data_IF_351473114059
#
_entry.id   IF_351473114059
#
_cell.length_a   1.000
_cell.length_b   1.000
_cell.length_c   1.000
_cell.angle_alpha   90.00
_cell.angle_beta   90.00
_cell.angle_gamma   90.00
#
_symmetry.space_group_name_H-M   'P 1'
#
loop_
_entity.id
_entity.type
_entity.pdbx_description
1 polymer ?
#
# COMPACT_ATOMS: atom_id res chain seq x y z
N UNK A 1 -15.24 12.84 27.40
CA UNK A 1 -15.41 12.76 25.72
C UNK A 1 -14.06 12.88 25.09
N UNK A 2 -13.69 12.58 24.23
CA UNK A 2 -12.47 12.54 23.78
C UNK A 2 -12.54 12.93 22.04
N UNK A 3 -12.11 14.26 22.09
CA UNK A 3 -12.56 14.91 20.63
C UNK A 3 -11.45 14.52 19.46
N UNK A 4 -12.38 13.70 18.86
CA UNK A 4 -11.73 13.47 17.76
C UNK A 4 -11.90 14.39 16.19
N UNK A 5 -10.98 15.41 15.62
CA UNK A 5 -11.34 15.85 14.88
C UNK A 5 -10.32 15.65 13.08
N UNK A 6 -11.32 15.45 12.50
CA UNK A 6 -10.97 14.85 10.98
C UNK A 6 -11.13 15.57 9.48
N UNK A 7 -10.92 15.87 8.96
CA UNK A 7 -11.09 16.71 7.69
C UNK A 7 -11.22 15.71 6.38
N UNK A 8 -11.81 15.71 5.14
CA UNK A 8 -11.46 15.32 4.03
C UNK A 8 -12.03 16.12 3.08
N UNK A 9 -11.17 16.70 1.52
CA UNK A 9 -11.78 16.69 0.94
C UNK A 9 -11.84 16.26 -0.57
N UNK A 10 -12.09 16.41 -1.65
CA UNK A 10 -12.28 15.87 -3.04
C UNK A 10 -11.76 16.91 -3.95
N UNK A 11 -10.43 16.95 -4.58
CA UNK A 11 -10.50 17.93 -5.32
C UNK A 11 -10.50 19.59 -4.60
N UNK A 12 -10.99 20.17 -5.36
CA UNK A 12 -11.21 21.62 -4.71
C UNK A 12 -12.60 21.97 -4.28
N UNK A 13 -13.04 21.23 -3.62
CA UNK A 13 -14.84 20.92 -2.96
C UNK A 13 -14.36 21.79 -1.56
N UNK A 14 -15.54 22.05 -0.73
CA UNK A 14 -15.42 22.55 0.51
C UNK A 14 -15.07 21.07 1.38
N UNK A 15 -14.33 21.44 2.13
CA UNK A 15 -13.91 19.89 3.26
C UNK A 15 -14.97 19.47 4.13
N UNK A 16 -15.19 18.51 4.07
CA UNK A 16 -16.09 18.04 5.21
C UNK A 16 -15.19 17.55 6.29
N UNK A 17 -15.51 18.45 7.60
CA UNK A 17 -14.73 18.36 8.56
C UNK A 17 -15.78 17.44 9.81
N UNK A 18 -15.30 16.37 10.42
CA UNK A 18 -15.87 15.51 10.83
C UNK A 18 -15.41 15.38 12.78
N UNK A 19 -16.53 15.84 13.63
CA UNK A 19 -16.18 15.92 15.31
C UNK A 19 -16.72 14.57 15.66
N UNK A 20 -16.33 13.95 16.18
CA UNK A 20 -16.37 12.29 17.35
C UNK A 20 -15.82 12.52 18.78
N UNK A 21 -16.77 11.85 19.72
CA UNK A 21 -16.31 11.51 20.34
C UNK A 21 -15.65 10.16 20.52
N UNK A 22 -14.02 9.97 20.93
CA UNK A 22 -13.34 9.13 20.94
C UNK A 22 -13.66 7.54 21.66
N UNK A 23 -14.52 7.51 22.66
CA UNK A 23 -14.69 6.90 24.07
C UNK A 23 -16.18 6.17 23.18
N UNK A 24 -16.95 7.06 23.04
CA UNK A 24 -18.32 6.29 22.55
C UNK A 24 -18.15 6.08 20.91
N UNK A 25 -17.69 6.39 20.42
CA UNK A 25 -17.91 6.40 18.60
C UNK A 25 -18.93 7.11 18.47
N UNK A 26 -19.89 7.85 19.19
CA UNK A 26 -20.56 8.79 18.56
C UNK A 26 -19.88 10.22 18.00
N UNK A 27 -20.26 10.47 16.42
CA UNK A 27 -20.38 12.01 15.75
C UNK A 27 -21.30 12.95 16.85
N UNK A 28 -20.24 13.55 17.05
CA UNK A 28 -20.63 15.19 17.74
C UNK A 28 -21.04 15.79 16.30
N UNK A 29 -20.55 15.95 15.80
CA UNK A 29 -21.59 16.72 14.11
C UNK A 29 -20.24 16.62 13.03
N UNK A 30 -20.91 17.21 12.19
CA UNK A 30 -20.09 17.21 10.87
C UNK A 30 -20.53 18.05 9.96
N UNK A 31 -19.73 19.25 9.45
CA UNK A 31 -19.80 20.13 8.72
C UNK A 31 -19.23 20.24 7.57
N UNK A 32 -19.43 21.07 6.50
CA UNK A 32 -19.14 21.94 5.35
C UNK A 32 -18.35 22.95 5.41
N UNK A 33 -16.74 23.04 5.10
CA UNK A 33 -16.22 24.50 5.69
C UNK A 33 -15.57 24.59 3.74
N UNK A 34 -15.25 25.85 3.55
CA UNK A 34 -14.60 26.09 2.29
C UNK A 34 -13.27 25.97 2.54
N UNK A 35 -12.40 25.91 3.76
CA UNK A 35 -11.02 25.21 4.41
C UNK A 35 -10.70 25.26 5.31
N UNK A 36 -9.83 24.36 5.84
CA UNK A 36 -9.36 23.86 6.95
C UNK A 36 -8.87 25.13 7.51
N UNK A 37 -9.07 26.24 7.00
CA UNK A 37 -8.14 27.09 7.83
C UNK A 37 -9.17 27.45 9.47
N UNK A 38 -8.01 28.12 10.52
CA UNK A 38 -8.62 28.15 11.92
C UNK A 38 -9.71 29.15 12.09
N UNK A 39 -9.87 29.99 11.16
CA UNK A 39 -11.09 31.07 11.00
C UNK A 39 -12.49 30.33 10.90
N UNK A 40 -12.22 29.66 9.61
CA UNK A 40 -13.88 28.18 9.37
C UNK A 40 -13.77 27.87 10.70
N UNK A 41 -12.30 27.19 11.23
CA UNK A 41 -12.85 25.73 12.12
C UNK A 41 -13.26 26.22 13.83
N UNK A 42 -12.92 27.54 13.93
CA UNK A 42 -12.99 28.17 15.51
C UNK A 42 -14.74 27.91 15.94
N UNK A 43 -15.18 28.67 15.09
CA UNK A 43 -16.77 28.60 14.97
C UNK A 43 -17.39 27.67 15.16
N UNK A 44 -17.18 25.95 14.37
CA UNK A 44 -17.50 24.96 14.85
C UNK A 44 -16.84 24.28 16.17
N UNK A 45 -15.91 24.34 16.02
CA UNK A 45 -14.89 24.15 17.60
C UNK A 45 -15.65 24.41 18.72
N UNK A 46 -16.26 25.99 18.44
CA UNK A 46 -17.05 26.65 19.58
C UNK A 46 -18.48 26.15 19.75
N UNK A 47 -18.74 25.59 18.78
CA UNK A 47 -20.15 25.11 18.51
C UNK A 47 -20.62 23.69 19.78
N UNK A 48 -19.29 22.93 19.39
CA UNK A 48 -18.72 21.33 19.90
C UNK A 48 -18.88 21.77 21.44
N UNK A 49 -18.02 22.62 21.93
CA UNK A 49 -17.52 23.13 23.17
C UNK A 49 -18.87 23.70 23.74
N UNK A 50 -19.84 24.37 23.21
CA UNK A 50 -21.01 24.50 23.97
C UNK A 50 -21.87 23.47 23.98
N UNK A 51 -21.82 22.66 23.41
CA UNK A 51 -23.05 21.40 23.07
C UNK A 51 -22.60 20.49 24.19
N UNK A 52 -21.52 20.01 24.21
CA UNK A 52 -20.37 19.00 25.01
C UNK A 52 -19.79 19.26 26.55
N UNK A 53 -19.55 20.55 26.40
CA UNK A 53 -18.54 21.16 27.28
C UNK A 53 -17.30 20.79 26.91
N UNK A 54 -15.92 20.86 27.96
CA UNK A 54 -14.43 20.85 27.44
C UNK A 54 -14.52 19.45 27.44
N UNK A 55 -13.49 19.35 25.98
CA UNK A 55 -13.23 17.63 26.24
C UNK A 55 -11.89 17.01 26.91
N UNK A 56 -11.74 16.22 27.21
CA UNK A 56 -10.16 15.75 28.29
C UNK A 56 -9.41 15.92 27.39
N UNK A 57 -9.22 15.45 26.38
CA UNK A 57 -8.53 16.13 25.38
C UNK A 57 -8.50 16.02 24.07
N UNK A 58 -7.71 16.70 22.83
CA UNK A 58 -8.29 16.52 21.45
C UNK A 58 -7.44 15.39 20.37
N UNK A 59 -7.32 14.56 19.95
CA UNK A 59 -6.98 13.95 18.80
C UNK A 59 -7.51 14.64 17.42
N UNK A 60 -6.30 15.24 16.55
CA UNK A 60 -6.13 15.11 14.96
C UNK A 60 -5.39 14.88 14.51
N UNK A 61 -4.61 15.24 13.05
CA UNK A 61 -3.67 15.73 12.41
C UNK A 61 -2.86 16.91 13.01
N UNK A 62 -2.08 17.05 12.68
CA UNK A 62 -0.78 18.55 12.82
C UNK A 62 -1.25 19.49 11.45
N UNK A 63 -2.71 19.61 11.23
CA UNK A 63 -3.17 20.86 9.96
C UNK A 63 -2.90 22.04 10.92
N UNK A 64 -2.40 22.99 10.19
CA UNK A 64 -2.07 23.90 10.64
C UNK A 64 -2.91 25.16 11.32
N UNK A 65 -4.12 25.05 10.42
CA UNK A 65 -5.49 25.61 10.72
C UNK A 65 -6.28 24.90 12.26
N UNK A 66 -6.21 23.50 12.03
CA UNK A 66 -7.01 22.44 13.20
C UNK A 66 -6.00 23.21 14.44
N UNK A 67 -4.85 22.91 14.65
CA UNK A 67 -3.70 23.19 15.91
C UNK A 67 -4.28 24.59 16.29
N UNK A 68 -4.43 25.50 15.50
CA UNK A 68 -4.42 26.71 15.70
C UNK A 68 -6.08 26.86 16.09
N UNK A 69 -6.73 26.67 15.56
CA UNK A 69 -8.29 26.20 16.06
C UNK A 69 -8.60 25.34 17.51
N UNK A 70 -7.87 24.48 17.90
CA UNK A 70 -7.97 24.27 19.01
C UNK A 70 -7.01 24.72 20.40
N UNK A 71 -5.73 25.34 20.10
CA UNK A 71 -5.23 26.15 20.89
C UNK A 71 -6.22 27.43 21.08
N UNK A 72 -6.97 27.90 20.27
CA UNK A 72 -7.56 29.14 20.56
C UNK A 72 -9.18 28.53 21.33
N UNK A 73 -9.66 27.64 20.92
CA UNK A 73 -11.08 26.86 21.63
C UNK A 73 -11.06 26.21 22.52
N UNK A 74 -9.99 25.37 23.05
CA UNK A 74 -9.60 24.32 23.86
C UNK A 74 -8.38 24.77 24.61
N UNK A 75 -8.37 25.95 25.33
CA UNK A 75 -7.19 26.61 26.20
C UNK A 75 -6.92 25.51 27.28
N UNK A 76 -5.72 24.64 26.82
CA UNK A 76 -5.34 23.61 28.52
C UNK A 76 -5.59 22.64 28.04
N UNK A 77 -6.31 21.87 27.27
CA UNK A 77 -6.35 21.00 26.49
C UNK A 77 -5.66 20.11 26.05
N UNK A 78 -5.09 18.96 26.31
CA UNK A 78 -4.11 17.96 25.94
C UNK A 78 -4.52 18.23 24.25
N UNK A 79 -3.72 18.46 23.07
CA UNK A 79 -3.37 18.20 21.77
C UNK A 79 -2.55 17.09 21.61
N UNK A 80 -3.35 16.01 20.79
CA UNK A 80 -2.81 14.08 20.95
C UNK A 80 -2.82 14.51 19.31
N UNK A 81 -1.88 13.86 18.86
CA UNK A 81 -1.83 13.56 17.41
C UNK A 81 -2.34 11.70 17.32
N UNK A 82 -3.06 12.25 15.88
CA UNK A 82 -3.26 10.83 15.16
C UNK A 82 -2.15 10.18 14.86
N UNK A 83 -2.19 9.01 15.01
CA UNK A 83 -0.91 8.05 15.20
C UNK A 83 -0.81 7.62 13.62
N UNK A 84 -2.23 7.68 13.44
CA UNK A 84 -2.70 6.72 11.90
C UNK A 84 -1.74 8.02 10.63
N UNK A 85 -1.98 9.25 11.27
CA UNK A 85 -1.94 10.45 10.30
C UNK A 85 -0.05 10.79 10.53
N UNK A 86 0.22 10.19 11.18
CA UNK A 86 1.66 10.52 11.98
C UNK A 86 2.29 9.57 11.13
N UNK A 87 1.85 8.26 11.08
CA UNK A 87 2.87 7.15 10.39
C UNK A 87 2.51 7.72 8.31
N UNK A 88 1.28 7.74 8.32
CA UNK A 88 1.19 8.02 7.10
C UNK A 88 1.73 9.31 6.65
N UNK A 89 2.01 10.15 7.30
CA UNK A 89 3.19 11.27 6.61
C UNK A 89 4.52 10.98 6.69
N UNK A 90 4.61 10.36 8.04
CA UNK A 90 6.22 10.09 8.12
C UNK A 90 6.55 9.15 6.73
N UNK A 91 6.00 8.41 6.23
CA UNK A 91 6.27 7.13 5.50
C UNK A 91 6.20 7.91 3.67
N UNK A 92 5.56 9.29 3.74
CA UNK A 92 5.62 10.00 2.61
C UNK A 92 6.73 10.95 2.98
N UNK A 93 7.33 11.28 4.16
CA UNK A 93 8.65 11.70 3.71
C UNK A 93 9.70 10.96 4.02
N UNK A 94 9.53 9.54 4.62
CA UNK A 94 10.76 8.99 4.03
C UNK A 94 10.88 8.07 2.68
N UNK A 95 10.05 8.21 2.15
CA UNK A 95 10.44 6.96 0.94
C UNK A 95 9.03 7.57 -0.41
N UNK A 96 8.38 8.89 -0.20
CA UNK A 96 7.69 9.61 -1.29
C UNK A 96 8.29 9.76 -2.48
N UNK A 97 10.04 9.95 -2.44
CA UNK A 97 10.74 10.16 -3.47
C UNK A 97 10.74 8.90 -4.58
N UNK A 98 11.32 8.11 -3.96
CA UNK A 98 11.25 6.96 -4.22
C UNK A 98 9.83 6.47 -5.21
N UNK A 99 8.87 6.23 -4.27
CA UNK A 99 7.82 5.85 -4.66
C UNK A 99 7.41 6.42 -6.23
N UNK A 100 8.06 7.59 -6.04
CA UNK A 100 7.35 8.56 -7.45
C UNK A 100 8.66 8.17 -8.61
N UNK A 101 9.40 7.73 -8.25
CA UNK A 101 10.42 7.35 -9.47
C UNK A 101 10.15 6.44 -10.12
N UNK A 102 9.81 5.09 -8.94
CA UNK A 102 9.35 3.74 -9.88
C UNK A 102 8.29 4.06 -10.25
N UNK A 103 6.93 4.93 -10.11
CA UNK A 103 5.68 5.18 -10.67
C UNK A 103 6.12 5.40 -11.99
N UNK A 104 7.02 6.80 -11.77
CA UNK A 104 7.29 7.46 -13.66
C UNK A 104 7.77 6.67 -14.16
N UNK A 105 8.91 6.02 -13.43
CA UNK A 105 9.58 4.89 -14.52
C UNK A 105 8.71 4.04 -15.33
N UNK A 106 8.33 2.79 -14.57
CA UNK A 106 7.58 2.02 -14.37
C UNK A 106 6.06 2.23 -15.52
N UNK A 107 6.02 3.58 -15.55
CA UNK A 107 4.86 4.70 -16.74
C UNK A 107 5.13 4.72 -18.04
N UNK A 108 6.74 5.16 -17.92
CA UNK A 108 8.01 5.45 -18.77
C UNK A 108 7.79 4.31 -19.84
N UNK A 109 8.05 2.91 -19.08
CA UNK A 109 8.32 2.11 -20.01
C UNK A 109 7.18 1.54 -20.26
N UNK A 110 5.47 1.59 -19.77
CA UNK A 110 4.81 1.02 -20.78
C UNK A 110 4.46 -0.62 -20.29
N UNK A 111 5.48 -1.02 -19.62
CA UNK A 111 5.35 -2.47 -19.24
C UNK A 111 4.23 -2.85 -18.96
N UNK A 112 2.83 -2.63 -17.86
CA UNK A 112 1.88 -3.06 -17.69
C UNK A 112 0.99 -3.00 -19.10
N UNK A 113 0.79 -2.14 -19.68
CA UNK A 113 0.01 -2.53 -20.74
C UNK A 113 0.61 -3.62 -21.80
N UNK A 114 2.02 -3.41 -22.11
CA UNK A 114 2.38 -4.24 -22.91
C UNK A 114 1.97 -6.08 -21.81
N UNK A 115 2.36 -5.89 -20.79
CA UNK A 115 2.48 -7.24 -20.54
C UNK A 115 0.88 -7.60 -20.72
N UNK A 116 0.37 -6.79 -20.41
CA UNK A 116 -1.32 -7.43 -20.52
C UNK A 116 -1.72 -7.42 -21.89
N UNK A 117 -1.14 -6.99 -22.90
CA UNK A 117 -1.23 -7.31 -24.22
C UNK A 117 -0.65 -8.57 -24.53
N UNK A 118 0.78 -9.11 -23.72
CA UNK A 118 0.97 -10.53 -23.65
C UNK A 118 0.00 -11.21 -23.05
N UNK A 119 -0.30 -11.19 -22.26
CA UNK A 119 -1.44 -12.14 -21.90
C UNK A 119 -2.69 -12.34 -22.21
N UNK A 120 -3.10 -11.41 -23.29
CA UNK A 120 -4.69 -11.70 -23.46
C UNK A 120 -3.71 -12.52 -25.12
N UNK A 121 -2.72 -12.29 -25.62
CA UNK A 121 -2.01 -13.21 -26.57
C UNK A 121 -2.28 -14.50 -26.33
N UNK A 122 -1.79 -14.90 -24.83
CA UNK A 122 -1.51 -16.08 -24.35
C UNK A 122 -2.85 -16.74 -24.41
N UNK A 123 -4.02 -16.29 -23.56
CA UNK A 123 -5.19 -16.42 -22.70
C UNK A 123 -6.23 -17.55 -24.05
N UNK A 124 -5.49 -17.10 -25.42
CA UNK A 124 -6.43 -17.94 -26.45
C UNK A 124 -6.10 -19.29 -26.71
N UNK A 125 -4.66 -19.80 -26.40
CA UNK A 125 -4.20 -20.82 -26.32
C UNK A 125 -4.75 -21.40 -25.04
N UNK A 126 -4.55 -21.36 -23.83
CA UNK A 126 -4.55 -21.06 -22.75
C UNK A 126 -6.14 -22.16 -22.25
N UNK A 127 -7.01 -21.28 -22.67
CA UNK A 127 -8.76 -21.21 -22.75
C UNK A 127 -9.33 -22.79 -23.66
N UNK A 128 -8.04 -22.91 -24.63
CA UNK A 128 -8.19 -23.89 -25.34
C UNK A 128 -7.28 -25.68 -24.72
N UNK A 129 -7.36 -25.58 -23.71
CA UNK A 129 -6.70 -26.70 -23.05
C UNK A 129 -7.51 -27.28 -22.07
N UNK A 130 -7.93 -28.27 -21.82
CA UNK A 130 -8.67 -28.99 -21.28
C UNK A 130 -8.03 -29.82 -19.64
N UNK A 131 -6.91 -29.90 -20.02
CA UNK A 131 -5.89 -30.37 -19.29
C UNK A 131 -4.93 -29.35 -17.87
N UNK A 132 -5.59 -28.09 -18.20
CA UNK A 132 -4.83 -27.48 -17.06
C UNK A 132 -5.65 -27.02 -15.82
N UNK A 133 -6.49 -27.65 -15.85
CA UNK A 133 -7.73 -27.68 -14.64
C UNK A 133 -7.33 -28.93 -13.59
N UNK A 134 -6.71 -30.58 -14.40
CA UNK A 134 -6.08 -31.25 -13.90
C UNK A 134 -4.85 -30.99 -13.50
N UNK A 135 -4.23 -30.44 -14.51
CA UNK A 135 -2.46 -30.20 -13.99
C UNK A 135 -2.90 -28.90 -12.69
N UNK A 136 -3.65 -28.21 -12.78
CA UNK A 136 -3.56 -27.24 -11.52
C UNK A 136 -4.05 -28.09 -10.32
N UNK A 137 -5.10 -28.71 -10.64
CA UNK A 137 -5.37 -29.84 -8.82
C UNK A 137 -4.22 -30.48 -8.88
N UNK A 138 -3.55 -31.67 -9.63
CA UNK A 138 -2.52 -32.32 -9.69
C UNK A 138 -1.07 -31.03 -8.68
N UNK A 139 -0.80 -30.27 -8.94
CA UNK A 139 0.43 -29.42 -8.69
C UNK A 139 -0.61 -28.76 -7.20
N UNK A 140 -1.83 -28.54 -6.98
CA UNK A 140 -2.30 -28.29 -5.53
C UNK A 140 -2.45 -29.52 -4.51
N UNK A 141 -2.23 -31.20 -5.08
CA UNK A 141 -2.82 -32.03 -4.48
C UNK A 141 -1.49 -33.15 -3.96
N UNK A 142 -0.36 -32.19 -4.27
CA UNK A 142 1.00 -32.39 -3.42
C UNK A 142 1.56 -33.56 -4.05
N UNK A 143 2.56 -33.35 -5.35
CA UNK A 143 3.50 -34.32 -5.86
C UNK A 143 4.83 -33.81 -7.02
N UNK A 144 4.05 -32.79 -7.72
CA UNK A 144 4.52 -32.49 -9.16
C UNK A 144 5.43 -31.55 -9.01
N UNK A 145 6.81 -30.86 -9.26
CA UNK A 145 7.12 -29.68 -8.74
C UNK A 145 6.86 -28.78 -9.96
N UNK A 146 6.83 -27.68 -10.08
CA UNK A 146 6.82 -26.09 -10.38
C UNK A 146 6.92 -26.28 -11.69
N UNK A 147 8.17 -26.83 -11.88
CA UNK A 147 9.03 -26.91 -12.95
C UNK A 147 8.79 -27.72 -14.32
N UNK A 148 7.82 -29.18 -13.66
CA UNK A 148 7.66 -30.32 -14.17
C UNK A 148 6.29 -29.51 -15.38
N UNK A 149 5.39 -28.72 -14.24
CA UNK A 149 4.48 -28.12 -15.06
C UNK A 149 4.65 -26.89 -16.19
N UNK A 150 6.09 -26.12 -15.85
CA UNK A 150 6.38 -25.47 -16.23
C UNK A 150 7.03 -25.76 -18.33
N UNK A 151 7.71 -27.29 -17.95
CA UNK A 151 8.19 -27.84 -18.97
C UNK A 151 7.03 -28.52 -20.15
N UNK A 152 5.91 -28.99 -19.62
CA UNK A 152 4.66 -29.86 -20.37
C UNK A 152 3.82 -28.52 -20.84
N UNK A 153 3.17 -27.43 -19.95
CA UNK A 153 2.55 -26.65 -20.23
C UNK A 153 2.89 -24.90 -20.08
N UNK A 154 4.13 -24.93 -20.93
CA UNK A 154 4.88 -23.24 -21.21
C UNK A 154 3.46 -22.20 -21.33
N UNK A 155 3.05 -21.62 -22.59
CA UNK A 155 2.07 -21.01 -22.82
C UNK A 155 1.09 -20.62 -21.12
N UNK A 156 0.70 -21.83 -20.12
CA UNK A 156 -0.39 -21.51 -19.71
C UNK A 156 0.36 -20.84 -18.14
N UNK A 157 1.78 -21.19 -17.94
CA UNK A 157 2.85 -21.08 -16.79
C UNK A 157 2.94 -19.56 -17.19
N UNK A 158 3.80 -19.11 -18.42
CA UNK A 158 3.84 -17.90 -18.68
C UNK A 158 2.63 -17.09 -17.86
N UNK A 159 1.24 -17.31 -19.01
CA UNK A 159 0.52 -16.98 -18.82
C UNK A 159 0.32 -16.07 -17.44
N UNK A 160 -0.21 -16.99 -16.60
CA UNK A 160 -0.23 -16.95 -15.10
C UNK A 160 0.88 -16.25 -14.39
N UNK A 161 1.86 -16.63 -14.69
CA UNK A 161 3.04 -15.61 -14.18
C UNK A 161 3.14 -14.36 -14.22
N UNK A 162 2.39 -14.18 -16.09
CA UNK A 162 2.39 -12.57 -15.98
C UNK A 162 0.85 -12.00 -15.13
N UNK A 163 0.09 -13.15 -15.48
CA UNK A 163 -1.00 -12.38 -14.20
C UNK A 163 -0.46 -11.97 -12.72
N UNK A 164 0.09 -12.65 -12.26
CA UNK A 164 0.85 -12.81 -10.82
C UNK A 164 1.63 -11.33 -11.03
N UNK A 165 2.73 -11.19 -12.24
CA UNK A 165 3.29 -10.23 -11.92
C UNK A 165 2.33 -9.04 -12.04
N UNK A 166 1.28 -8.88 -12.94
CA UNK A 166 0.27 -7.55 -13.17
C UNK A 166 -0.43 -7.50 -11.87
N UNK A 167 -0.86 -7.82 -10.69
CA UNK A 167 -1.58 -8.45 -9.98
C UNK A 167 -0.43 -7.77 -8.66
N UNK A 168 0.69 -7.52 -8.74
CA UNK A 168 1.43 -6.57 -8.05
C UNK A 168 1.05 -5.59 -7.67
N UNK A 169 0.04 -4.85 -8.82
CA UNK A 169 -0.80 -3.30 -8.89
C UNK A 169 -1.88 -3.39 -7.66
N UNK A 170 -2.12 -4.29 -7.46
CA UNK A 170 -3.71 -4.83 -6.78
C UNK A 170 -3.07 -5.04 -4.87
N UNK A 171 -1.94 -5.74 -5.28
CA UNK A 171 -1.40 -6.00 -3.69
C UNK A 171 -1.23 -4.80 -2.76
N UNK A 172 -2.26 -4.81 -1.70
CA UNK A 172 -2.41 -3.86 -0.65
C UNK A 172 -3.57 -4.35 0.10
N UNK A 173 -3.94 -3.56 1.00
CA UNK A 173 -4.86 -3.67 2.12
C UNK A 173 -6.08 -2.40 2.24
N UNK A 174 -6.11 -2.28 0.81
CA UNK A 174 -6.76 -0.75 0.98
C UNK A 174 -6.53 0.60 1.85
N UNK A 175 -5.26 0.60 2.34
CA UNK A 175 -5.03 1.93 2.72
C UNK A 175 -4.38 2.49 2.34
N UNK A 176 -3.53 2.27 1.05
CA UNK A 176 -2.97 3.26 0.39
C UNK A 176 -1.68 3.46 0.93
N UNK A 177 -1.11 4.78 0.26
CA UNK A 177 0.28 4.89 0.41
C UNK A 177 0.35 6.02 1.66
N UNK A 178 1.30 5.32 2.45
CA UNK A 178 2.39 4.69 2.40
C UNK A 178 2.61 3.20 2.89
N UNK A 179 1.45 2.99 3.37
CA UNK A 179 0.85 1.46 3.88
C UNK A 179 0.87 0.44 3.07
N UNK A 180 0.55 0.93 1.40
CA UNK A 180 0.40 -0.28 0.48
C UNK A 180 1.20 0.58 -0.43
N UNK A 181 2.57 -0.53 -0.80
CA UNK A 181 3.89 0.18 -1.73
C UNK A 181 3.32 -0.70 -3.12
N UNK A 182 2.55 -0.74 -3.30
CA UNK A 182 2.20 -1.15 -4.85
C UNK A 182 2.67 -0.80 -6.03
N UNK A 183 3.54 0.42 -5.92
CA UNK A 183 4.68 0.23 -7.17
C UNK A 183 5.85 -0.63 -6.80
N UNK A 184 6.62 -0.53 -5.38
CA UNK A 184 7.39 -1.32 -5.39
C UNK A 184 7.59 -3.14 -5.57
N UNK A 185 6.15 -3.23 -4.91
CA UNK A 185 5.79 -4.43 -5.44
C UNK A 185 5.60 -5.33 -6.56
N UNK A 186 4.92 -4.26 -7.42
CA UNK A 186 4.76 -4.35 -9.02
C UNK A 186 6.10 -4.65 -9.47
N UNK A 187 6.92 -3.41 -9.04
CA UNK A 187 8.35 -3.62 -10.40
C UNK A 187 9.13 -5.19 -9.42
N UNK A 188 9.09 -5.79 -7.93
CA UNK A 188 9.91 -6.77 -7.70
C UNK A 188 8.96 -7.96 -8.72
N UNK A 189 8.27 -8.04 -8.33
CA UNK A 189 7.31 -9.14 -9.36
C UNK A 189 8.01 -8.83 -10.30
N UNK A 190 8.48 -7.89 -11.36
CA UNK A 190 8.43 -8.05 -12.94
C UNK A 190 9.77 -8.10 -12.40
N UNK A 191 10.99 -7.74 -11.73
CA UNK A 191 12.34 -8.82 -11.64
C UNK A 191 12.07 -10.17 -11.39
N UNK A 192 11.06 -10.73 -10.46
CA UNK A 192 11.09 -11.87 -10.38
C UNK A 192 10.61 -12.69 -11.15
N UNK A 193 9.94 -11.89 -12.00
CA UNK A 193 9.35 -12.66 -13.43
C UNK A 193 10.40 -13.16 -14.62
N UNK A 194 11.21 -12.01 -14.77
CA UNK A 194 11.86 -11.57 -15.45
C UNK A 194 13.43 -13.10 -15.33
N UNK A 195 13.61 -13.08 -13.64
CA UNK A 195 14.68 -14.32 -13.56
C UNK A 195 13.94 -15.44 -13.78
N UNK A 196 12.52 -15.85 -13.31
CA UNK A 196 12.02 -16.75 -13.42
C UNK A 196 12.27 -17.66 -15.33
N UNK A 197 11.82 -16.57 -16.03
CA UNK A 197 11.48 -16.55 -17.56
C UNK A 197 13.58 -16.90 -17.81
N UNK A 198 14.32 -15.89 -17.23
CA UNK A 198 16.17 -16.48 -17.92
C UNK A 198 16.52 -17.80 -17.48
N UNK A 199 15.85 -17.90 -16.15
CA UNK A 199 16.41 -19.77 -15.99
C UNK A 199 16.07 -20.63 -16.61
N UNK A 200 14.65 -20.39 -17.50
CA UNK A 200 14.09 -21.31 -18.21
C UNK A 200 14.48 -20.93 -20.08
N UNK A 201 15.36 -19.57 -20.05
CA UNK A 201 15.65 -19.61 -21.61
C UNK A 201 16.42 -20.59 -22.07
N UNK A 202 16.18 -21.03 -23.63
CA UNK A 202 16.86 -21.81 -23.91
C UNK A 202 17.04 -23.14 -23.55
N UNK A 203 15.93 -23.69 -22.49
CA UNK A 203 16.24 -25.29 -22.45
C UNK A 203 14.88 -25.40 -23.84
N UNK A 204 14.94 -27.04 -23.55
CA UNK A 204 14.27 -27.87 -24.46
C UNK A 204 12.41 -27.64 -23.90
N UNK A 205 11.68 -27.07 -24.28
CA UNK A 205 10.52 -26.78 -23.78
C UNK A 205 9.26 -27.16 -24.33
N UNK A 206 8.08 -27.79 -24.04
CA UNK A 206 6.87 -28.14 -24.79
C UNK A 206 6.46 -27.13 -24.84
N UNK A 207 5.49 -26.72 -26.32
CA UNK A 207 4.92 -25.50 -26.44
C UNK A 207 4.56 -25.46 -27.87
N UNK A 208 3.74 -24.47 -28.27
CA UNK A 208 3.74 -24.27 -29.88
C UNK A 208 4.80 -23.06 -30.41
N UNK A 209 4.87 -23.13 -31.50
CA UNK A 209 5.85 -22.17 -32.12
C UNK A 209 5.60 -20.63 -31.17
N UNK A 210 4.34 -20.62 -31.50
CA UNK A 210 3.37 -19.45 -31.48
C UNK A 210 3.57 -18.61 -29.42
N UNK A 211 3.60 -19.54 -28.67
CA UNK A 211 4.08 -19.53 -27.28
C UNK A 211 5.45 -19.55 -27.16
N UNK A 212 6.19 -19.89 -27.67
CA UNK A 212 8.03 -19.86 -27.55
C UNK A 212 8.14 -18.43 -27.98
N UNK A 213 8.06 -18.19 -28.73
CA UNK A 213 7.92 -16.42 -29.44
C UNK A 213 7.11 -15.58 -28.63
N UNK A 214 5.92 -15.89 -27.84
CA UNK A 214 5.69 -14.57 -27.05
C UNK A 214 6.33 -15.04 -25.91
N UNK A 215 6.76 -16.35 -25.28
CA UNK A 215 7.49 -16.32 -24.21
C UNK A 215 9.32 -15.47 -24.47
N UNK A 216 9.69 -15.62 -25.84
CA UNK A 216 10.69 -15.09 -25.55
C UNK A 216 10.47 -12.95 -25.96
N UNK A 217 9.16 -12.57 -26.09
CA UNK A 217 9.19 -11.37 -26.87
C UNK A 217 9.13 -11.14 -25.39
N UNK A 218 8.13 -11.72 -24.09
CA UNK A 218 7.81 -11.02 -22.68
C UNK A 218 9.17 -11.30 -22.04
N UNK A 219 9.87 -12.03 -22.40
CA UNK A 219 11.69 -12.22 -21.49
C UNK A 219 12.14 -10.73 -22.43
N UNK A 220 12.10 -10.31 -23.31
CA UNK A 220 12.82 -9.06 -23.86
C UNK A 220 12.01 -7.61 -23.78
N UNK A 221 11.02 -7.98 -23.49
CA UNK A 221 9.71 -6.92 -23.34
C UNK A 221 10.20 -6.45 -21.74
N UNK A 222 10.81 -7.23 -20.61
CA UNK A 222 11.18 -7.09 -19.51
C UNK A 222 12.80 -6.46 -19.24
N UNK A 223 13.37 -6.81 -20.41
CA UNK A 223 14.69 -6.26 -20.23
C UNK A 223 15.15 -5.30 -19.57
N UNK A 224 14.15 -3.97 -20.61
CA UNK A 224 14.29 -2.78 -20.19
C UNK A 224 14.56 -2.16 -19.22
N UNK A 225 13.25 -2.45 -18.13
CA UNK A 225 12.70 -2.06 -16.78
C UNK A 225 13.76 -3.30 -15.98
N UNK A 226 14.20 -4.41 -16.00
CA UNK A 226 15.15 -4.77 -15.32
C UNK A 226 16.21 -4.24 -15.06
N UNK A 227 16.92 -3.63 -16.42
CA UNK A 227 17.92 -2.76 -16.75
C UNK A 227 18.06 -1.32 -16.04
N UNK A 228 16.74 -1.11 -15.56
CA UNK A 228 17.00 0.14 -15.57
C UNK A 228 17.54 1.07 -14.56
N UNK A 229 18.47 1.68 -14.55
CA UNK A 229 19.46 1.77 -12.80
C UNK A 229 19.01 2.38 -12.11
N UNK A 230 17.99 3.91 -12.39
CA UNK A 230 17.24 4.43 -11.61
C UNK A 230 15.93 3.67 -11.34
N UNK A 231 15.40 2.73 -11.89
CA UNK A 231 13.90 2.15 -10.96
C UNK A 231 14.97 1.07 -10.01
N UNK A 232 16.09 0.84 -9.38
CA UNK A 232 16.85 -0.65 -9.44
C UNK A 232 16.71 0.52 -8.50
N UNK A 233 17.87 1.27 -8.11
CA UNK A 233 18.33 2.20 -6.88
C UNK A 233 17.36 2.79 -6.27
N UNK A 234 16.02 2.98 -6.53
CA UNK A 234 14.99 3.74 -6.36
C UNK A 234 14.27 2.53 -5.48
N UNK A 235 13.86 1.34 -5.68
CA UNK A 235 13.35 0.48 -5.42
C UNK A 235 13.90 -0.20 -4.40
N UNK A 236 15.74 -0.60 -4.33
CA UNK A 236 16.54 -1.11 -3.21
C UNK A 236 16.43 0.35 -1.85
N UNK A 237 16.52 1.34 -2.34
CA UNK A 237 16.13 2.79 -1.35
C UNK A 237 14.70 2.54 -0.15
N UNK A 238 14.32 2.48 -1.33
CA UNK A 238 12.53 2.13 -0.74
C UNK A 238 12.49 1.14 -0.27
N UNK A 239 12.86 -0.43 -0.47
CA UNK A 239 13.16 -1.39 0.26
C UNK A 239 13.22 -0.93 1.82
N UNK A 240 14.31 -0.86 1.95
CA UNK A 240 15.13 -0.51 2.98
C UNK A 240 14.35 0.38 3.79
N UNK A 241 14.04 1.71 3.53
CA UNK A 241 13.55 2.11 4.81
C UNK A 241 12.00 1.84 4.66
N UNK A 242 11.00 1.38 4.00
CA UNK A 242 10.03 0.67 4.12
C UNK A 242 10.15 -0.21 5.05
N UNK A 243 11.33 -1.29 5.34
CA UNK A 243 11.78 -2.14 6.58
C UNK A 243 11.39 -1.68 7.55
N UNK A 244 12.20 -0.32 7.60
CA UNK A 244 12.13 0.26 9.12
C UNK A 244 10.76 1.11 9.33
N UNK A 245 10.45 1.83 8.21
CA UNK A 245 8.96 2.17 8.35
C UNK A 245 8.47 1.07 9.05
N UNK A 246 8.23 -0.41 8.92
CA UNK A 246 7.11 -1.34 9.07
C UNK A 246 7.62 -1.90 10.81
N UNK A 247 9.20 -1.72 10.88
CA UNK A 247 9.40 -2.02 12.09
C UNK A 247 8.86 -0.86 13.66
N UNK A 248 8.89 0.47 12.96
CA UNK A 248 8.11 0.91 13.66
C UNK A 248 6.53 1.15 13.95
N UNK A 249 6.11 0.86 12.31
CA UNK A 249 4.10 0.61 12.10
C UNK A 249 4.24 -0.55 13.02
N UNK A 250 4.89 -1.66 13.40
CA UNK A 250 4.67 -3.27 14.18
C UNK A 250 4.68 -2.19 15.43
N UNK A 251 5.65 -1.45 16.22
CA UNK A 251 6.07 -0.90 17.02
C UNK A 251 4.87 -0.39 17.82
N UNK A 252 4.22 0.54 16.98
CA UNK A 252 3.18 1.42 17.32
C UNK A 252 1.79 0.59 16.92
N UNK A 253 1.91 -0.66 16.51
CA UNK A 253 0.71 -1.61 16.43
C UNK A 253 -0.43 -0.72 15.55
N UNK A 254 -0.15 -0.08 14.34
CA UNK A 254 -0.85 0.79 13.44
C UNK A 254 -1.06 0.00 12.03
N UNK A 255 -1.96 -0.19 11.83
CA UNK A 255 -2.29 -1.23 10.29
C UNK A 255 -1.48 -2.17 10.21
N UNK A 256 -1.02 -3.10 11.25
CA UNK A 256 -0.97 -4.67 11.32
C UNK A 256 -0.80 -5.49 9.90
N UNK A 257 -0.15 -6.13 9.19
CA UNK A 257 0.20 -7.00 8.11
C UNK A 257 -0.94 -8.04 7.94
N UNK A 258 -1.27 -8.07 9.12
CA UNK A 258 -2.48 -9.73 9.41
C UNK A 258 -4.04 -8.97 9.22
N UNK A 259 -4.49 -7.89 9.73
CA UNK A 259 -5.20 -7.43 9.47
C UNK A 259 -6.18 -6.85 8.39
N UNK A 260 -7.23 -7.55 7.95
CA UNK A 260 -8.44 -7.32 6.55
C UNK A 260 -9.01 -6.70 6.83
N UNK A 261 -9.23 -5.86 7.54
CA UNK A 261 -10.37 -5.21 8.18
C UNK A 261 -9.66 -3.69 6.94
N UNK A 262 -8.40 -3.18 6.35
CA UNK A 262 -7.75 -2.07 5.87
C UNK A 262 -7.91 -1.12 6.64
N UNK A 263 -8.76 -0.06 6.91
CA UNK A 263 -8.90 1.03 7.07
C UNK A 263 -9.73 1.28 8.17
N UNK A 264 -10.67 -0.24 8.61
CA UNK A 264 -11.19 0.01 9.38
C UNK A 264 -10.81 -1.15 10.67
N UNK A 265 -9.41 -1.41 11.00
CA UNK A 265 -9.04 -2.30 12.06
C UNK A 265 -9.11 -1.58 12.95
N UNK A 266 -9.72 -2.31 13.92
CA UNK A 266 -9.81 -1.32 15.34
C UNK A 266 -8.41 -1.29 16.26
N UNK A 267 -7.78 -1.84 15.48
CA UNK A 267 -6.20 -2.65 16.02
C UNK A 267 -6.66 -3.81 17.44
N UNK A 268 -5.29 -4.38 18.08
CA UNK A 268 -5.67 -4.94 19.24
C UNK A 268 -5.99 -4.14 20.59
N UNK A 269 -6.47 -5.15 21.05
CA UNK A 269 -7.12 -4.61 22.94
C UNK A 269 -5.71 -4.12 24.28
N UNK A 270 -4.41 -4.42 22.80
CA UNK A 270 -3.38 -3.81 23.90
C UNK A 270 -3.03 -2.79 24.13
N UNK A 271 -2.92 -2.36 25.65
CA UNK A 271 -2.43 -1.42 26.56
C UNK A 271 -1.17 -0.09 25.85
N UNK A 272 -1.51 1.36 26.00
CA UNK A 272 -0.67 1.89 25.35
C UNK A 272 0.70 2.02 26.16
N UNK A 273 0.86 1.34 27.29
CA UNK A 273 1.97 1.30 27.97
C UNK A 273 2.60 0.12 27.24
N UNK A 274 2.05 -0.71 27.04
CA UNK A 274 3.07 -1.85 25.92
C UNK A 274 3.91 -1.22 24.49
N UNK A 275 2.58 -0.37 23.94
CA UNK A 275 3.20 0.36 22.70
C UNK A 275 4.58 1.43 22.80
N UNK A 276 4.33 2.05 24.04
CA UNK A 276 5.08 2.90 24.78
C UNK A 276 6.63 2.21 24.12
N UNK A 277 6.89 0.97 25.22
CA UNK A 277 7.79 0.37 25.21
C UNK A 277 8.73 -0.19 24.14
N UNK A 278 7.72 -0.57 23.30
CA UNK A 278 7.70 -0.53 22.10
C UNK A 278 8.74 -0.08 20.87
N UNK A 279 7.90 0.76 21.40
CA UNK A 279 8.40 2.54 20.21
C UNK A 279 9.62 2.99 21.21
N UNK A 280 9.82 3.08 22.57
CA UNK A 280 11.01 3.13 23.23
C UNK A 280 12.18 2.79 22.18
N UNK A 281 12.01 0.88 22.53
CA UNK A 281 12.63 -0.08 22.38
C UNK A 281 13.54 -0.02 20.54
N UNK A 282 13.01 0.39 19.46
CA UNK A 282 12.52 1.00 18.08
C UNK A 282 13.10 1.88 18.19
N UNK A 283 12.99 3.28 19.09
CA UNK A 283 14.11 4.35 19.21
C UNK A 283 15.67 4.39 19.50
N UNK A 284 15.61 3.24 20.62
CA UNK A 284 17.18 3.22 21.03
C UNK A 284 17.49 1.89 20.35
N UNK A 285 16.89 1.54 19.08
CA UNK A 285 17.77 0.02 17.86
C UNK A 285 18.60 1.16 16.90
N UNK A 286 17.72 2.53 16.36
CA UNK A 286 18.08 3.31 15.34
C UNK A 286 18.97 4.13 15.95
N UNK A 287 19.46 4.48 17.39
CA UNK A 287 20.44 5.32 18.13
C UNK A 287 21.45 4.45 17.99
N UNK A 288 21.82 3.02 17.69
CA UNK A 288 23.15 2.32 17.82
C UNK A 288 23.46 2.38 16.50
#
# INVERSE_FOLDING_TARGET
YILHVDGTCEGGSPHLISALDGITEIVLDNIKLPSENAGDLIPFLEAIKKAYGVPVAVVSDMGKGIVAAVKRVFKNVPHLLCHYHFLRDLGKDLFGEENDVIRKRLKSHGIQSLLGKRARELKKPVDATPKIVDGFAGMMGGGKELKDCFSEHMGLTTYLQVMWALDGKNQGQGRGFPFDQRYLVFYQRLVQLHDVLHKHFGAKRQGNQKEKRLYDKIYRDLLPVVKDSLLRKAAAGMEEKVNEFNRLREAMRITLAESKLGLNDNGDSSNMKTIEKAVEKFLNQLRK
#
